data_IF_471640897311
#
_entry.id   IF_471640897311
#
_cell.length_a   1.000
_cell.length_b   1.000
_cell.length_c   1.000
_cell.angle_alpha   90.00
_cell.angle_beta   90.00
_cell.angle_gamma   90.00
#
_symmetry.space_group_name_H-M   'P 1'
#
loop_
_entity.id
_entity.type
_entity.pdbx_description
1 polymer ?
#
# COMPACT_ATOMS: atom_id res chain seq x y z
N UNK A 1 -14.49 -15.22 15.81
CA UNK A 1 -14.35 -14.21 14.75
C UNK A 1 -15.10 -12.78 14.86
N UNK A 2 -14.07 -11.49 14.27
CA UNK A 2 -14.75 -10.66 14.24
C UNK A 2 -15.72 -10.68 13.18
N UNK A 3 -17.20 -9.55 13.07
CA UNK A 3 -17.46 -10.09 12.03
C UNK A 3 -16.56 -9.05 10.59
N UNK A 4 -16.56 -9.11 9.15
CA UNK A 4 -16.29 -8.61 8.44
C UNK A 4 -16.30 -7.22 8.65
N UNK A 5 -17.76 -6.20 9.38
CA UNK A 5 -17.79 -5.20 9.61
C UNK A 5 -16.80 -4.70 10.72
N UNK A 6 -16.66 -5.48 11.55
CA UNK A 6 -16.20 -4.89 12.54
C UNK A 6 -14.18 -5.09 12.38
N UNK A 7 -14.18 -6.07 11.69
CA UNK A 7 -12.45 -5.53 11.23
C UNK A 7 -11.83 -4.38 10.42
N UNK A 8 -13.08 -4.13 9.50
CA UNK A 8 -12.93 -3.32 8.60
C UNK A 8 -13.17 -1.64 9.67
N UNK A 9 -13.99 -1.78 10.63
CA UNK A 9 -13.38 -0.79 11.07
C UNK A 9 -12.98 -0.14 12.80
N UNK A 10 -12.21 -1.55 12.96
CA UNK A 10 -11.16 -1.68 13.76
C UNK A 10 -10.02 -0.33 13.94
N UNK A 11 -9.98 0.04 14.74
CA UNK A 11 -8.46 1.35 15.19
C UNK A 11 -7.10 0.62 15.05
N UNK A 12 -7.33 -0.89 15.63
CA UNK A 12 -5.92 -1.10 15.66
C UNK A 12 -5.29 -1.62 13.98
N UNK A 13 -4.21 -1.26 13.85
CA UNK A 13 -3.42 -1.87 12.67
C UNK A 13 -4.17 -3.31 11.97
N UNK A 14 -3.77 -3.94 10.64
CA UNK A 14 -3.96 -4.83 10.34
C UNK A 14 -3.01 -6.04 11.07
N UNK A 15 -4.38 -7.32 11.49
CA UNK A 15 -3.51 -8.45 11.93
C UNK A 15 -2.43 -8.96 11.33
N UNK A 16 -2.37 -9.08 9.95
CA UNK A 16 -1.18 -9.50 9.17
C UNK A 16 -0.39 -7.96 8.14
N UNK A 17 0.99 -8.25 8.38
CA UNK A 17 1.24 -7.02 7.29
C UNK A 17 1.20 -7.74 5.93
N UNK A 18 0.91 -6.54 4.84
CA UNK A 18 0.42 -6.62 3.58
C UNK A 18 2.60 -6.38 2.96
N UNK A 19 3.48 -7.29 2.85
CA UNK A 19 4.75 -6.80 2.62
C UNK A 19 4.61 -6.36 1.12
N UNK A 20 5.20 -5.80 0.57
CA UNK A 20 5.40 -4.96 -0.78
C UNK A 20 4.52 -4.51 -1.82
N UNK A 21 2.81 -4.15 -0.64
CA UNK A 21 2.19 -3.12 -0.90
C UNK A 21 2.37 -1.99 -1.37
N UNK A 22 2.29 -1.55 -2.23
CA UNK A 22 1.97 -0.06 -2.67
C UNK A 22 0.73 0.66 -2.50
N UNK A 23 -0.13 1.30 -1.41
CA UNK A 23 -1.21 2.05 -1.60
C UNK A 23 -1.14 3.27 -3.02
N UNK A 24 -2.71 3.76 -2.87
CA UNK A 24 -3.30 4.72 -3.65
C UNK A 24 -1.78 5.96 -3.27
N UNK A 25 -1.83 6.39 -1.83
CA UNK A 25 -0.81 7.42 -1.39
C UNK A 25 -1.63 8.59 -0.87
N UNK A 26 -0.91 9.65 -1.00
CA UNK A 26 -1.16 10.84 0.09
C UNK A 26 -2.24 11.86 -0.93
N UNK A 27 -3.16 12.79 -0.54
CA UNK A 27 -3.94 13.68 -1.09
C UNK A 27 -3.37 15.16 -1.48
N UNK A 28 -3.78 16.06 -2.20
CA UNK A 28 -2.57 16.71 -3.05
C UNK A 28 -2.47 17.84 -2.05
N UNK A 29 -2.53 17.77 -0.74
CA UNK A 29 -1.92 18.44 0.43
C UNK A 29 -0.58 17.21 0.99
N UNK A 30 -0.37 16.56 0.36
CA UNK A 30 0.47 15.85 1.14
C UNK A 30 0.40 14.93 2.48
N UNK A 31 -0.91 14.54 2.77
CA UNK A 31 -1.75 14.25 3.75
C UNK A 31 -2.19 12.62 3.49
N UNK A 32 -1.78 11.44 4.59
CA UNK A 32 -2.06 10.24 4.44
C UNK A 32 -2.75 9.99 6.02
N UNK A 33 -3.81 9.54 6.41
CA UNK A 33 -4.52 9.64 7.37
C UNK A 33 -4.03 8.14 8.12
N UNK A 34 -3.18 7.25 6.82
CA UNK A 34 -3.53 5.54 7.45
C UNK A 34 -4.58 5.00 7.77
N UNK A 35 -6.07 5.21 7.43
CA UNK A 35 -7.44 4.56 8.28
C UNK A 35 -7.86 3.34 6.85
N UNK A 36 -7.66 2.18 7.28
CA UNK A 36 -8.58 0.97 6.39
C UNK A 36 -9.53 1.26 5.74
N UNK A 37 -10.89 2.57 5.63
CA UNK A 37 -12.08 2.52 5.60
C UNK A 37 -11.85 3.80 4.35
N UNK A 38 -10.47 4.52 4.06
CA UNK A 38 -9.99 5.61 3.54
C UNK A 38 -9.58 4.64 2.04
N UNK A 39 -10.54 4.16 1.31
CA UNK A 39 -10.04 3.42 -0.03
C UNK A 39 -8.99 4.34 -1.05
N UNK A 40 -9.46 5.37 -0.81
CA UNK A 40 -8.60 6.41 -1.87
C UNK A 40 -7.44 6.26 -1.98
N UNK A 41 -7.32 6.80 -0.61
CA UNK A 41 -5.36 6.76 0.15
C UNK A 41 -5.18 5.28 0.18
N UNK A 42 -5.69 4.59 0.78
CA UNK A 42 -5.46 2.96 1.26
C UNK A 42 -5.40 1.62 0.56
N UNK A 43 -6.10 1.61 -0.62
CA UNK A 43 -6.21 0.57 -1.61
C UNK A 43 -4.71 0.33 -2.20
N UNK A 44 -4.53 -1.35 -1.58
CA UNK A 44 -3.15 -1.52 -2.65
C UNK A 44 -3.98 -2.38 -3.25
N UNK A 45 -3.21 -2.65 -4.73
CA UNK A 45 -4.05 -3.13 -5.93
C UNK A 45 -2.49 -3.29 -7.16
N UNK A 46 -2.96 -4.32 -7.51
CA UNK A 46 -1.86 -5.11 -8.55
C UNK A 46 -1.56 -4.53 -10.09
N UNK A 47 -2.13 -2.97 -9.81
CA UNK A 47 -1.90 -2.41 -11.01
C UNK A 47 -1.17 -1.38 -10.66
N UNK A 48 -1.16 -1.05 -9.39
CA UNK A 48 0.03 -0.12 -8.77
C UNK A 48 1.21 -1.04 -8.55
N UNK A 49 1.14 -2.21 -8.51
CA UNK A 49 2.84 -2.73 -8.23
C UNK A 49 3.34 -2.80 -9.06
N UNK A 50 2.58 -3.27 -10.22
CA UNK A 50 3.07 -4.13 -11.68
C UNK A 50 4.05 -3.09 -12.03
N UNK A 51 3.40 -1.61 -12.28
CA UNK A 51 4.75 -0.91 -13.08
C UNK A 51 6.27 -0.81 -12.24
N UNK A 52 5.38 -0.58 -10.93
CA UNK A 52 6.63 -0.27 -9.84
C UNK A 52 7.64 -0.92 -10.27
N UNK A 53 7.53 -2.55 -9.91
CA UNK A 53 8.12 -3.82 -9.46
C UNK A 53 9.32 -3.63 -11.22
N UNK A 54 8.83 -3.44 -12.30
CA UNK A 54 9.66 -3.24 -13.38
C UNK A 54 10.70 -2.12 -13.09
N UNK A 55 10.01 -0.50 -12.98
CA UNK A 55 11.00 0.06 -12.37
C UNK A 55 12.15 0.21 -11.78
N UNK A 56 11.81 -0.52 -10.44
CA UNK A 56 12.32 -1.09 -9.21
C UNK A 56 13.73 -1.60 -9.90
N UNK A 57 13.06 -2.73 -10.85
CA UNK A 57 14.44 -4.06 -11.50
C UNK A 57 15.58 -2.92 -12.34
N UNK A 58 14.89 -2.43 -13.31
CA UNK A 58 15.81 -1.29 -13.86
C UNK A 58 16.81 -0.97 -12.82
N UNK A 59 16.44 0.05 -12.13
CA UNK A 59 16.96 0.25 -10.77
C UNK A 59 17.94 -0.52 -10.23
N UNK A 60 17.85 -1.37 -9.94
CA UNK A 60 18.34 -2.38 -9.48
C UNK A 60 19.30 -3.51 -10.19
N UNK A 61 19.24 -2.94 -11.01
CA UNK A 61 20.12 -3.77 -12.54
C UNK A 61 21.41 -2.62 -12.49
N UNK A 62 21.01 -1.29 -12.82
CA UNK A 62 21.75 -0.25 -13.11
C UNK A 62 22.29 -0.12 -11.34
N UNK A 63 21.63 0.06 -10.47
CA UNK A 63 23.08 0.24 -9.10
C UNK A 63 23.63 -0.57 -9.06
N UNK A 64 23.55 -2.16 -9.55
CA UNK A 64 24.57 -3.09 -9.22
C UNK A 64 25.60 -3.61 -9.77
N UNK A 65 25.64 -2.61 -10.94
CA UNK A 65 26.76 -2.36 -12.14
C UNK A 65 28.29 -2.02 -11.57
N UNK A 66 28.22 -1.04 -10.20
CA UNK A 66 29.58 -0.45 -10.15
C UNK A 66 30.50 -1.85 -9.04
#
# INVERSE_FOLDING_TARGET
MPSRVQALSSSGPNPNQLVGAVVGGPDLHDRFPDLRSDYEQSEPATYINAPLVGALAYLAHSSGQL
#
